data_IF_685437581295
#
_entry.id   IF_685437581295
#
_cell.length_a   1.000
_cell.length_b   1.000
_cell.length_c   1.000
_cell.angle_alpha   90.00
_cell.angle_beta   90.00
_cell.angle_gamma   90.00
#
_symmetry.space_group_name_H-M   'P 1'
#
loop_
_entity.id
_entity.type
_entity.pdbx_description
1 polymer ?
#
# COMPACT_ATOMS: atom_id res chain seq x y z
N UNK A 1 30.91 46.75 -36.01
CA UNK A 1 30.55 46.13 -36.37
C UNK A 1 30.66 44.37 -35.79
N UNK A 2 30.04 43.67 -35.30
CA UNK A 2 30.13 42.42 -34.53
C UNK A 2 31.17 42.08 -33.13
N UNK A 3 30.09 42.29 -32.12
CA UNK A 3 29.54 40.86 -31.67
C UNK A 3 30.51 39.70 -32.03
N UNK A 4 30.81 38.64 -30.53
CA UNK A 4 29.54 38.81 -29.38
C UNK A 4 30.26 37.60 -28.40
N UNK A 5 29.62 37.81 -27.26
CA UNK A 5 29.99 37.96 -26.01
C UNK A 5 29.15 36.31 -25.52
N UNK A 6 30.27 35.13 -25.28
CA UNK A 6 29.52 33.95 -25.02
C UNK A 6 29.80 33.90 -23.19
N UNK A 7 28.49 34.30 -23.21
CA UNK A 7 28.30 33.98 -21.61
C UNK A 7 27.19 32.73 -22.06
N UNK A 8 28.21 31.72 -20.81
CA UNK A 8 27.75 30.05 -20.92
C UNK A 8 26.71 30.64 -19.78
N UNK A 9 25.22 30.08 -19.99
CA UNK A 9 24.27 30.08 -19.44
C UNK A 9 24.27 28.58 -19.22
N UNK A 10 25.15 28.37 -17.40
CA UNK A 10 24.24 27.06 -17.02
C UNK A 10 23.09 26.63 -16.81
N UNK A 11 22.82 25.13 -16.75
CA UNK A 11 20.82 25.22 -16.81
C UNK A 11 21.17 25.00 -15.48
N UNK A 12 20.10 26.01 -14.91
CA UNK A 12 19.30 25.66 -13.54
C UNK A 12 19.56 24.06 -13.11
N UNK A 13 20.10 23.36 -12.26
CA UNK A 13 19.80 22.37 -11.47
C UNK A 13 18.97 22.14 -10.95
N UNK A 14 17.84 22.10 -11.51
CA UNK A 14 16.60 21.33 -9.79
C UNK A 14 17.27 20.52 -9.29
N UNK A 15 17.25 21.23 -7.89
CA UNK A 15 17.90 20.46 -6.85
C UNK A 15 16.61 19.47 -6.15
N UNK A 16 16.53 18.26 -6.74
CA UNK A 16 14.76 17.67 -6.16
C UNK A 16 15.10 17.50 -5.09
N UNK A 17 14.35 18.21 -4.38
CA UNK A 17 14.30 18.12 -2.81
C UNK A 17 14.13 16.56 -1.93
N UNK A 18 14.66 16.07 -1.49
CA UNK A 18 14.49 14.53 -1.13
C UNK A 18 13.06 14.23 -0.82
N UNK A 19 12.17 13.94 -1.51
CA UNK A 19 10.90 13.10 -1.13
C UNK A 19 11.38 12.42 0.22
N UNK A 20 11.30 13.12 1.35
CA UNK A 20 10.95 11.79 2.72
C UNK A 20 10.17 10.85 2.38
N UNK A 21 10.86 9.51 2.12
CA UNK A 21 9.80 8.64 1.49
C UNK A 21 9.24 7.37 2.79
N UNK A 22 8.00 7.73 3.05
CA UNK A 22 7.07 7.33 4.27
C UNK A 22 7.98 5.98 4.78
N UNK A 23 8.02 5.93 5.87
CA UNK A 23 8.95 4.56 6.27
C UNK A 23 7.59 3.40 6.80
N UNK A 24 7.42 2.34 6.06
CA UNK A 24 6.38 1.58 6.21
C UNK A 24 6.66 0.76 7.67
N UNK A 25 7.95 0.35 8.08
CA UNK A 25 8.07 -0.80 9.00
C UNK A 25 8.18 0.07 10.28
N UNK A 26 7.32 -1.01 10.83
CA UNK A 26 7.36 -0.57 12.67
C UNK A 26 6.14 0.63 12.12
N UNK A 27 5.82 1.18 11.17
CA UNK A 27 4.64 2.24 11.45
C UNK A 27 3.61 1.98 12.17
N UNK A 28 2.86 2.84 13.29
CA UNK A 28 2.00 2.64 13.83
C UNK A 28 0.65 3.27 12.68
N UNK A 29 -0.31 2.30 12.95
CA UNK A 29 -1.63 2.70 12.14
C UNK A 29 -1.98 3.66 12.21
N UNK A 30 -2.03 5.01 13.45
CA UNK A 30 -2.23 6.63 13.46
C UNK A 30 -1.30 7.05 12.78
N UNK A 31 0.30 6.15 12.91
CA UNK A 31 1.07 7.13 11.72
C UNK A 31 0.17 7.08 10.01
N UNK A 32 0.39 5.69 9.76
CA UNK A 32 0.03 5.39 8.46
C UNK A 32 -0.64 6.52 8.38
N UNK A 33 -1.99 6.38 9.14
CA UNK A 33 -3.76 7.48 8.79
C UNK A 33 -3.33 8.63 8.76
N UNK A 34 -2.00 9.76 9.42
CA UNK A 34 -1.63 10.76 8.79
C UNK A 34 -0.93 11.19 8.17
N UNK A 35 -0.08 10.21 7.71
CA UNK A 35 1.02 9.89 6.52
C UNK A 35 -0.44 9.87 5.00
N UNK A 36 -1.31 9.20 4.90
CA UNK A 36 -2.35 9.54 4.09
C UNK A 36 -3.13 10.79 3.96
N UNK A 37 -3.21 10.82 4.79
CA UNK A 37 -3.56 12.81 5.35
C UNK A 37 -2.64 13.49 4.86
N UNK A 38 -1.69 14.02 4.92
CA UNK A 38 -0.66 14.34 4.19
C UNK A 38 -0.26 14.07 2.66
N UNK A 39 -0.95 12.88 2.34
CA UNK A 39 -0.48 12.25 0.97
C UNK A 39 0.98 11.79 0.67
N UNK A 40 1.34 11.56 1.74
CA UNK A 40 3.03 10.66 1.42
C UNK A 40 3.09 9.28 1.14
N UNK A 41 1.76 9.02 1.21
CA UNK A 41 1.27 7.23 1.23
C UNK A 41 0.42 7.22 0.64
N UNK A 42 -0.12 6.24 0.05
CA UNK A 42 -1.77 5.84 -0.31
C UNK A 42 -1.94 4.37 0.30
N UNK A 43 -2.88 4.01 0.19
CA UNK A 43 -3.35 2.61 0.34
C UNK A 43 -2.74 1.47 -0.47
N UNK A 44 -3.01 2.30 -1.42
CA UNK A 44 -2.23 1.34 -2.63
C UNK A 44 -0.93 1.29 -2.38
N UNK A 45 -0.18 2.12 -2.42
CA UNK A 45 1.08 2.22 -1.72
C UNK A 45 1.82 0.80 -0.58
N UNK A 46 0.47 1.08 0.22
CA UNK A 46 1.17 0.35 1.25
C UNK A 46 1.18 -1.23 1.19
N UNK A 47 -0.54 -1.33 0.52
CA UNK A 47 -0.50 -3.01 -0.01
C UNK A 47 0.81 -3.30 -0.72
N UNK A 48 0.86 -2.61 -2.02
CA UNK A 48 2.17 -3.52 -2.95
C UNK A 48 3.43 -3.46 -2.13
N UNK A 49 3.90 -2.41 -1.08
CA UNK A 49 4.94 -2.77 0.00
C UNK A 49 4.52 -4.30 0.58
N UNK A 50 3.48 -4.16 1.05
CA UNK A 50 3.18 -5.77 2.10
C UNK A 50 2.92 -7.19 0.99
N UNK A 51 2.49 -6.78 0.10
CA UNK A 51 2.43 -7.59 -1.31
C UNK A 51 4.15 -8.02 -1.82
N UNK A 52 4.77 -7.31 -1.49
CA UNK A 52 5.82 -7.13 -2.50
C UNK A 52 7.05 -8.14 -1.08
N UNK A 53 7.09 -7.38 0.27
CA UNK A 53 7.29 -8.22 1.26
C UNK A 53 7.08 -9.97 1.38
N UNK A 54 5.31 -10.11 1.29
CA UNK A 54 5.17 -11.52 1.45
C UNK A 54 6.08 -12.44 -0.18
N UNK A 55 5.73 -11.61 -0.91
CA UNK A 55 6.36 -12.37 -2.19
C UNK A 55 7.88 -12.76 -1.63
N UNK A 56 8.84 -11.76 -1.37
CA UNK A 56 10.09 -12.08 -0.73
C UNK A 56 10.39 -13.22 0.04
N UNK A 57 9.59 -13.24 1.02
CA UNK A 57 9.80 -13.95 2.63
C UNK A 57 8.75 -14.81 2.86
N UNK A 58 7.80 -15.12 1.63
CA UNK A 58 6.51 -16.50 2.57
C UNK A 58 7.41 -17.78 1.90
N UNK A 59 8.10 -17.87 0.76
CA UNK A 59 8.83 -19.23 0.33
C UNK A 59 9.41 -19.63 1.85
N UNK A 60 9.88 -19.09 2.63
CA UNK A 60 10.27 -19.40 3.84
C UNK A 60 9.95 -19.30 5.00
N UNK A 61 8.68 -18.55 5.53
CA UNK A 61 8.09 -18.04 6.32
C UNK A 61 6.86 -18.95 7.12
N UNK A 62 6.19 -18.86 5.29
CA UNK A 62 4.66 -20.05 4.93
C UNK A 62 4.18 -19.20 6.02
N UNK A 63 3.99 -18.24 6.15
CA UNK A 63 2.67 -17.05 7.31
C UNK A 63 1.86 -16.52 6.11
N UNK A 64 1.27 -16.47 5.01
CA UNK A 64 0.53 -16.00 4.41
C UNK A 64 -0.08 -16.97 3.77
N UNK A 65 -1.58 -17.85 3.76
CA UNK A 65 -1.70 -19.14 2.88
C UNK A 65 -2.35 -18.67 1.57
N UNK A 66 -3.17 -17.96 1.38
CA UNK A 66 -3.16 -16.92 0.31
C UNK A 66 -3.42 -15.78 0.28
N UNK A 67 -3.27 -14.74 -0.72
CA UNK A 67 -3.73 -13.66 -0.77
C UNK A 67 -4.49 -13.02 -1.61
N UNK A 68 -6.03 -11.97 -1.31
CA UNK A 68 -7.24 -11.77 -1.67
C UNK A 68 -6.50 -10.94 -3.63
N UNK A 69 -6.96 -11.37 -4.56
CA UNK A 69 -6.76 -10.81 -5.50
C UNK A 69 -7.39 -9.70 -5.70
N UNK A 70 -7.83 -9.33 -5.10
CA UNK A 70 -9.00 -7.86 -5.64
C UNK A 70 -8.41 -6.92 -3.95
N UNK A 71 -7.09 -7.11 -3.76
CA UNK A 71 -6.37 -6.30 -2.93
C UNK A 71 -6.13 -4.82 -3.18
N UNK A 72 -5.49 -5.61 -4.19
CA UNK A 72 -5.19 -3.66 -4.94
C UNK A 72 -6.29 -2.84 -5.38
N UNK A 73 -7.63 -3.49 -5.85
CA UNK A 73 -8.61 -2.68 -6.12
C UNK A 73 -9.37 -2.46 -4.99
N UNK A 74 -9.19 -3.25 -3.82
CA UNK A 74 -10.20 -2.63 -2.45
C UNK A 74 -9.26 -1.36 -1.97
N UNK A 75 -7.51 -1.28 -2.13
CA UNK A 75 -6.83 -0.28 -1.84
C UNK A 75 -7.43 0.93 -2.98
N UNK A 76 -7.26 1.00 -3.64
CA UNK A 76 -7.53 2.19 -4.58
C UNK A 76 -8.87 2.50 -4.43
N UNK A 77 -9.88 1.73 -4.33
CA UNK A 77 -11.53 2.23 -3.56
C UNK A 77 -11.00 2.80 -2.36
N UNK A 78 -10.46 2.81 -1.30
CA UNK A 78 -10.78 2.93 0.08
C UNK A 78 -9.53 4.62 -0.25
N UNK A 79 -8.23 4.79 -1.34
CA UNK A 79 -8.13 5.80 -1.67
C UNK A 79 -8.58 6.86 -2.32
N UNK A 80 -9.55 6.28 -3.21
CA UNK A 80 -11.07 7.10 -4.06
C UNK A 80 -12.01 8.08 -2.76
N UNK A 81 -12.60 6.53 -2.12
CA UNK A 81 -13.38 7.32 -1.01
C UNK A 81 -12.70 8.08 -0.09
N UNK A 82 -11.62 8.01 0.60
CA UNK A 82 -10.76 9.04 0.87
C UNK A 82 -10.57 10.30 0.55
N UNK A 83 -10.45 10.40 -0.79
CA UNK A 83 -10.35 11.82 -1.47
C UNK A 83 -12.03 12.41 -1.78
N UNK A 84 -12.67 11.53 -2.22
CA UNK A 84 -14.07 12.26 -1.84
C UNK A 84 -14.67 12.56 -0.62
N UNK A 85 -14.13 12.22 0.09
CA UNK A 85 -14.58 12.92 1.99
C UNK A 85 -13.38 13.79 2.13
N UNK A 86 -12.41 14.51 1.41
CA UNK A 86 -11.72 15.24 1.93
C UNK A 86 -10.50 15.27 2.43
N UNK A 87 -10.52 13.81 3.02
CA UNK A 87 -9.81 13.59 4.06
C UNK A 87 -10.15 13.12 5.14
N UNK A 88 -11.52 13.55 5.51
CA UNK A 88 -12.09 13.35 6.99
C UNK A 88 -12.18 12.03 7.15
N UNK A 89 -12.75 10.63 6.19
CA UNK A 89 -12.78 9.76 6.16
C UNK A 89 -11.70 9.00 7.01
N UNK A 90 -10.29 9.47 6.66
CA UNK A 90 -9.00 8.85 7.06
C UNK A 90 -9.10 8.05 9.14
N UNK A 91 -9.76 7.90 9.85
CA UNK A 91 -10.40 7.08 10.75
C UNK A 91 -10.37 6.08 10.94
N UNK A 92 -9.32 5.66 12.00
CA UNK A 92 -9.39 4.01 12.81
C UNK A 92 -8.75 2.99 10.98
N UNK A 93 -9.15 1.63 10.87
CA UNK A 93 -8.59 0.96 9.94
C UNK A 93 -9.12 1.45 8.25
N UNK A 94 -9.71 2.25 7.69
CA UNK A 94 -9.82 2.96 6.79
C UNK A 94 -8.91 2.98 5.41
N UNK A 95 -8.74 2.10 4.75
CA UNK A 95 -7.32 1.62 3.80
C UNK A 95 -6.19 1.03 4.69
N UNK A 96 -6.40 0.71 5.69
CA UNK A 96 -5.18 -0.52 6.33
C UNK A 96 -5.06 -1.61 5.90
N UNK A 97 -4.00 -2.30 5.21
CA UNK A 97 -4.67 -3.95 4.96
C UNK A 97 -4.77 -4.87 6.40
N UNK A 98 -4.93 -5.69 6.52
CA UNK A 98 -5.07 -6.52 7.74
C UNK A 98 -4.76 -8.28 6.77
N UNK A 99 -4.39 -9.01 7.63
CA UNK A 99 -4.68 -10.44 7.65
C UNK A 99 -5.34 -11.33 8.40
N UNK A 100 -6.26 -12.48 7.79
CA UNK A 100 -7.14 -12.77 8.49
C UNK A 100 -6.76 -14.21 9.06
N UNK A 101 -6.59 -14.90 9.86
CA UNK A 101 -6.64 -16.47 9.90
C UNK A 101 -7.37 -16.93 9.12
N UNK A 102 -6.94 -18.05 8.66
CA UNK A 102 -7.75 -18.98 7.51
C UNK A 102 -8.50 -19.84 8.34
N UNK A 103 -9.25 -19.55 9.49
CA UNK A 103 -10.34 -20.00 9.82
C UNK A 103 -11.79 -19.07 10.18
N UNK A 104 -11.33 -17.75 9.70
CA UNK A 104 -12.02 -16.73 9.83
C UNK A 104 -12.68 -16.94 7.97
N UNK A 105 -14.24 -16.65 7.75
CA UNK A 105 -14.72 -16.61 7.12
C UNK A 105 -14.67 -14.91 6.47
N UNK A 106 -14.59 -15.11 4.71
CA UNK A 106 -14.29 -13.68 4.17
C UNK A 106 -15.73 -14.29 2.92
N UNK A 107 -16.28 -13.33 2.46
CA UNK A 107 -17.58 -13.13 1.40
C UNK A 107 -16.41 -12.43 0.16
N UNK A 108 -15.41 -13.19 -0.01
CA UNK A 108 -14.83 -13.04 -0.94
C UNK A 108 -14.12 -14.19 -1.81
N UNK A 109 -13.01 -14.35 -2.99
CA UNK A 109 -12.27 -15.54 -3.10
C UNK A 109 -11.99 -16.17 -2.62
N UNK A 110 -11.38 -16.13 -1.34
CA UNK A 110 -10.37 -16.69 -0.34
C UNK A 110 -11.10 -17.89 0.15
N UNK A 111 -10.07 -19.27 0.19
CA UNK A 111 -10.35 -20.35 0.94
C UNK A 111 -10.14 -19.95 2.43
N UNK A 112 -12.04 -20.55 2.90
CA UNK A 112 -11.63 -20.92 4.82
C UNK A 112 -11.24 -22.51 5.10
N UNK A 113 -10.14 -22.87 4.85
CA UNK A 113 -9.68 -24.28 5.44
C UNK A 113 -9.43 -24.91 7.13
N UNK A 114 -9.41 -24.17 8.01
CA UNK A 114 -8.70 -24.00 8.74
C UNK A 114 -7.88 -24.73 8.95
N UNK A 115 -6.81 -24.88 7.65
CA UNK A 115 -5.68 -25.56 8.04
C UNK A 115 -5.79 -27.17 7.44
N UNK A 116 -6.80 -27.37 7.34
CA UNK A 116 -7.20 -28.93 6.65
C UNK A 116 -7.94 -29.06 4.89
N UNK A 117 -6.94 -30.32 4.34
CA UNK A 117 -7.69 -30.47 3.35
C UNK A 117 -8.81 -30.70 2.76
N UNK A 118 -9.78 -31.48 3.97
CA UNK A 118 -10.93 -31.62 3.78
C UNK A 118 -11.68 -30.33 3.69
N UNK A 119 -11.39 -28.84 3.76
CA UNK A 119 -11.99 -27.76 3.78
C UNK A 119 -11.80 -26.90 2.28
N UNK A 120 -10.70 -27.86 1.73
CA UNK A 120 -10.07 -27.19 0.54
C UNK A 120 -11.43 -26.68 -0.33
N UNK A 121 -11.67 -25.64 -1.25
CA UNK A 121 -12.79 -25.46 -1.83
C UNK A 121 -13.86 -24.57 -1.40
N UNK A 122 -13.31 -24.52 0.23
CA UNK A 122 -14.74 -23.74 0.90
C UNK A 122 -14.36 -22.12 1.36
N UNK A 123 -15.16 -21.39 -0.32
CA UNK A 123 -15.36 -20.38 -0.37
C UNK A 123 -16.72 -19.95 -0.14
N UNK A 124 -17.22 -18.33 0.24
CA UNK A 124 -17.79 -18.18 0.80
C UNK A 124 -18.95 -16.60 0.37
#
# INVERSE_FOLDING_TARGET
MGTCSNQITLPLLLVISPSFAFAIKEATVNQIQEAFKRKELTSRDLVEFYLREINALNLLLCAALEVNSDALDQADRADKEREAAHGECAKGLHGIPVLLKGNIATRDQLNTTAGSYALLGSVW
#
